data_IF_499023905729
#
_entry.id   IF_499023905729
#
_cell.length_a   1.000
_cell.length_b   1.000
_cell.length_c   1.000
_cell.angle_alpha   90.00
_cell.angle_beta   90.00
_cell.angle_gamma   90.00
#
_symmetry.space_group_name_H-M   'P 1'
#
loop_
_entity.id
_entity.type
_entity.pdbx_description
1 polymer ?
#
# COMPACT_ATOMS: atom_id res chain seq x y z
N UNK A 1 -11.21 -45.28 3.20
CA UNK A 1 -11.65 -44.72 2.06
C UNK A 1 -11.70 -43.45 2.33
N UNK A 2 -11.05 -42.41 1.11
CA UNK A 2 -10.34 -41.96 1.47
C UNK A 2 -10.80 -41.00 0.14
N UNK A 3 -11.67 -40.06 0.01
CA UNK A 3 -12.00 -38.94 -1.42
C UNK A 3 -11.66 -37.68 -0.37
N UNK A 4 -11.01 -36.64 -1.47
CA UNK A 4 -10.66 -36.78 -2.44
C UNK A 4 -10.48 -35.35 -3.38
N UNK A 5 -9.68 -34.23 -2.41
CA UNK A 5 -9.63 -32.86 -2.60
C UNK A 5 -9.02 -33.05 -4.07
N UNK A 6 -9.88 -31.98 -4.88
CA UNK A 6 -9.49 -31.71 -6.63
C UNK A 6 -8.65 -30.31 -6.61
N UNK A 7 -7.29 -30.43 -6.60
CA UNK A 7 -6.30 -29.40 -6.90
C UNK A 7 -6.45 -29.17 -8.48
N UNK A 8 -7.19 -27.65 -8.53
CA UNK A 8 -6.78 -26.66 -10.15
C UNK A 8 -5.95 -26.73 -10.29
N UNK A 9 -5.68 -26.70 -11.48
CA UNK A 9 -3.91 -26.66 -12.19
C UNK A 9 -3.43 -24.98 -12.11
N UNK A 10 -2.37 -24.93 -11.93
CA UNK A 10 -1.43 -23.92 -11.40
C UNK A 10 -0.63 -23.43 -13.23
N UNK A 11 -1.09 -22.34 -13.54
CA UNK A 11 -1.48 -21.79 -14.45
C UNK A 11 -0.07 -20.99 -14.47
N UNK A 12 1.36 -21.34 -14.88
CA UNK A 12 2.49 -20.41 -15.01
C UNK A 12 2.90 -20.21 -16.53
N UNK A 13 2.85 -18.54 -16.24
CA UNK A 13 3.42 -18.33 -17.99
C UNK A 13 4.88 -18.61 -17.97
N UNK A 14 4.01 -19.58 -19.54
CA UNK A 14 5.45 -20.16 -20.32
C UNK A 14 5.68 -18.98 -21.25
N UNK A 15 6.82 -18.68 -21.23
CA UNK A 15 7.76 -17.40 -22.58
C UNK A 15 8.46 -18.71 -23.11
N UNK A 16 8.08 -18.91 -24.45
CA UNK A 16 8.01 -19.72 -25.42
C UNK A 16 10.04 -19.37 -25.71
N UNK A 17 10.78 -20.51 -25.64
CA UNK A 17 12.00 -21.01 -26.13
C UNK A 17 12.25 -20.69 -27.68
N UNK A 18 12.33 -19.85 -28.64
CA UNK A 18 12.78 -20.32 -29.86
C UNK A 18 13.86 -21.76 -30.10
N UNK A 19 13.03 -22.81 -30.29
CA UNK A 19 14.08 -24.11 -30.74
C UNK A 19 14.68 -23.77 -32.38
N UNK A 20 15.85 -23.37 -32.55
CA UNK A 20 16.29 -23.98 -33.75
C UNK A 20 16.82 -24.81 -33.77
N UNK A 21 16.49 -26.13 -34.29
CA UNK A 21 16.97 -27.82 -34.31
C UNK A 21 18.13 -27.95 -35.31
N UNK A 22 19.46 -28.40 -35.20
CA UNK A 22 20.11 -29.33 -35.94
C UNK A 22 20.93 -29.20 -37.37
N UNK A 23 21.51 -29.39 -37.27
CA UNK A 23 22.66 -30.71 -38.07
C UNK A 23 24.43 -30.71 -37.84
N UNK A 24 24.62 -31.87 -37.35
CA UNK A 24 26.27 -31.99 -37.08
C UNK A 24 27.37 -31.90 -38.11
N UNK A 25 28.54 -31.44 -37.38
CA UNK A 25 29.69 -31.94 -37.82
C UNK A 25 30.93 -31.57 -37.79
N UNK A 26 31.91 -32.25 -37.08
CA UNK A 26 33.62 -32.25 -36.92
C UNK A 26 34.04 -31.50 -36.28
N UNK A 27 35.02 -31.73 -35.83
CA UNK A 27 36.37 -31.12 -34.75
C UNK A 27 37.16 -30.74 -36.15
N UNK A 28 37.61 -29.30 -35.82
CA UNK A 28 38.82 -28.99 -36.19
C UNK A 28 39.77 -28.10 -35.50
N UNK A 29 41.00 -28.01 -35.24
CA UNK A 29 41.74 -26.87 -34.45
C UNK A 29 41.96 -25.62 -34.46
N UNK A 30 42.52 -25.16 -34.03
CA UNK A 30 42.39 -23.47 -33.71
C UNK A 30 43.32 -22.77 -34.65
N UNK A 31 42.77 -21.71 -35.31
CA UNK A 31 43.72 -21.19 -36.55
C UNK A 31 43.60 -19.18 -35.76
N UNK A 32 45.11 -18.48 -35.62
CA UNK A 32 44.81 -17.06 -34.71
C UNK A 32 44.62 -16.23 -35.95
N UNK A 33 43.55 -15.26 -35.30
CA UNK A 33 43.45 -14.17 -35.96
C UNK A 33 43.15 -13.03 -35.33
N UNK A 34 44.06 -12.33 -34.33
CA UNK A 34 43.85 -11.29 -33.39
C UNK A 34 43.23 -9.89 -34.51
N UNK A 35 42.04 -9.49 -34.41
CA UNK A 35 41.39 -8.76 -34.92
C UNK A 35 40.88 -7.96 -33.43
N UNK A 36 41.48 -6.64 -32.95
CA UNK A 36 41.13 -6.59 -31.44
C UNK A 36 39.45 -5.63 -32.04
N UNK A 37 38.12 -6.12 -31.75
CA UNK A 37 37.00 -5.50 -31.85
C UNK A 37 37.48 -4.21 -30.81
N UNK A 38 38.09 -3.07 -31.37
CA UNK A 38 37.53 -1.74 -31.07
C UNK A 38 36.17 -1.56 -29.74
N UNK A 39 36.24 -1.62 -28.89
CA UNK A 39 35.40 -1.32 -27.91
C UNK A 39 34.59 0.14 -27.67
N UNK A 40 33.19 0.85 -28.19
CA UNK A 40 32.70 1.32 -28.74
C UNK A 40 32.71 2.39 -27.35
N UNK A 41 33.31 3.43 -27.86
CA UNK A 41 33.35 4.78 -26.66
C UNK A 41 32.37 4.98 -26.97
N UNK A 42 31.51 4.07 -25.59
CA UNK A 42 30.05 5.15 -25.25
C UNK A 42 30.63 6.46 -24.29
N UNK A 43 30.26 7.46 -24.91
CA UNK A 43 30.43 8.53 -24.02
C UNK A 43 29.88 8.17 -22.64
N UNK A 44 30.48 8.54 -21.39
CA UNK A 44 30.37 8.41 -20.13
C UNK A 44 29.07 10.06 -19.94
N UNK A 45 27.88 9.03 -20.23
CA UNK A 45 26.77 10.20 -19.79
C UNK A 45 27.35 10.32 -18.05
N UNK A 46 26.98 11.72 -17.92
CA UNK A 46 27.25 12.39 -16.56
C UNK A 46 25.61 11.81 -15.94
N UNK A 47 25.20 10.80 -16.08
CA UNK A 47 23.70 10.23 -15.21
C UNK A 47 24.16 9.07 -15.49
N UNK A 48 23.78 8.21 -14.19
CA UNK A 48 23.46 6.58 -14.02
C UNK A 48 22.15 6.77 -14.97
N UNK A 49 21.89 5.83 -16.31
CA UNK A 49 20.85 5.21 -16.29
C UNK A 49 20.38 3.94 -15.89
N UNK A 50 19.32 4.35 -15.18
CA UNK A 50 18.65 2.92 -14.83
C UNK A 50 17.96 2.38 -16.25
N UNK A 51 18.09 1.09 -16.37
CA UNK A 51 17.46 0.38 -17.08
C UNK A 51 15.90 0.56 -16.66
N UNK A 52 14.76 0.74 -17.55
CA UNK A 52 13.51 0.85 -17.34
C UNK A 52 12.86 0.09 -18.68
N UNK A 53 11.68 -0.75 -17.82
CA UNK A 53 10.84 -1.51 -19.50
C UNK A 53 10.19 -1.00 -19.82
N UNK A 54 10.25 -0.43 -21.35
CA UNK A 54 9.75 0.39 -21.92
C UNK A 54 7.94 -0.28 -22.43
N UNK A 55 7.25 0.81 -21.62
CA UNK A 55 6.12 0.39 -22.52
C UNK A 55 5.63 0.06 -23.55
N UNK A 56 4.75 -0.66 -23.54
CA UNK A 56 4.27 -1.52 -25.17
C UNK A 56 2.70 -0.29 -25.65
N UNK A 57 3.46 0.40 -26.66
CA UNK A 57 2.57 1.27 -27.35
C UNK A 57 0.95 0.52 -27.73
N UNK A 58 0.18 1.43 -27.11
CA UNK A 58 -1.46 1.12 -27.43
C UNK A 58 -1.50 1.33 -28.72
N UNK A 59 -2.82 0.30 -29.06
CA UNK A 59 -3.29 0.30 -30.53
C UNK A 59 -4.91 1.53 -30.63
N UNK A 60 -4.88 1.86 -31.69
CA UNK A 60 -6.24 3.14 -31.19
C UNK A 60 -7.78 2.61 -30.87
N UNK A 61 -7.81 1.04 -31.08
CA UNK A 61 -9.60 0.23 -30.45
C UNK A 61 -8.85 -0.02 -29.01
N UNK A 62 -8.17 0.64 -28.04
CA UNK A 62 -7.49 0.47 -26.71
C UNK A 62 -7.97 1.72 -26.25
N UNK A 63 -7.99 3.30 -26.84
CA UNK A 63 -8.21 4.73 -26.05
C UNK A 63 -10.01 4.53 -25.92
N UNK A 64 -10.84 3.19 -26.16
CA UNK A 64 -12.15 3.84 -25.58
C UNK A 64 -11.83 3.39 -24.60
N UNK A 65 -12.95 3.82 -23.40
CA UNK A 65 -12.54 3.25 -21.77
C UNK A 65 -13.06 1.96 -21.48
N UNK A 66 -12.55 1.29 -20.57
CA UNK A 66 -12.45 -0.07 -20.71
C UNK A 66 -14.21 -0.49 -19.95
N UNK A 67 -14.43 -1.42 -20.43
CA UNK A 67 -15.55 -1.96 -19.93
C UNK A 67 -15.43 -2.60 -18.75
N UNK A 68 -16.56 -1.89 -17.45
CA UNK A 68 -15.67 -2.35 -15.94
C UNK A 68 -16.26 -3.96 -16.27
N UNK A 69 -16.08 -4.28 -15.05
CA UNK A 69 -17.05 -5.91 -14.97
C UNK A 69 -18.42 -5.43 -14.13
N UNK A 70 -19.52 -5.97 -14.71
CA UNK A 70 -20.71 -5.39 -14.03
C UNK A 70 -20.91 -6.07 -13.09
N UNK A 71 -21.29 -5.34 -11.88
CA UNK A 71 -21.63 -5.70 -10.68
C UNK A 71 -22.81 -6.80 -10.17
N UNK A 72 -22.69 -8.16 -9.78
CA UNK A 72 -23.80 -9.01 -9.50
C UNK A 72 -24.00 -9.12 -8.46
N UNK A 73 -25.63 -8.76 -8.10
CA UNK A 73 -26.21 -8.70 -6.76
C UNK A 73 -26.54 -10.15 -6.00
N UNK A 74 -25.67 -9.41 -4.62
CA UNK A 74 -25.46 -10.81 -3.94
C UNK A 74 -26.65 -11.36 -2.95
N UNK A 75 -26.89 -9.93 -1.89
CA UNK A 75 -27.45 -9.59 -0.92
C UNK A 75 -28.13 -8.80 -0.50
N UNK A 76 -29.24 -8.43 0.43
CA UNK A 76 -29.94 -7.02 0.82
C UNK A 76 -29.47 -7.60 2.18
N UNK A 77 -29.26 -5.97 2.92
CA UNK A 77 -29.30 -6.58 4.48
C UNK A 77 -29.66 -4.80 4.85
N UNK A 78 -30.52 -4.36 5.91
CA UNK A 78 -31.42 -3.61 6.36
C UNK A 78 -31.89 -2.44 5.01
N UNK A 79 -32.37 -3.03 4.03
CA UNK A 79 -33.14 -2.07 2.82
C UNK A 79 -31.43 -2.10 1.68
N UNK A 80 -30.37 -1.90 2.00
CA UNK A 80 -29.62 -1.45 1.66
C UNK A 80 -28.98 -3.27 0.11
N UNK A 81 -29.19 -2.86 -0.93
CA UNK A 81 -28.54 -4.17 -1.84
C UNK A 81 -26.88 -4.12 -2.11
N UNK A 82 -26.15 -4.80 -1.49
CA UNK A 82 -24.63 -5.65 -2.02
C UNK A 82 -24.66 -6.45 -2.88
N UNK A 83 -23.50 -5.55 -3.57
CA UNK A 83 -23.21 -6.52 -5.48
C UNK A 83 -21.57 -6.63 -4.61
N UNK A 84 -21.24 -8.20 -5.92
CA UNK A 84 -19.82 -8.24 -5.66
C UNK A 84 -19.66 -8.33 -7.06
N UNK A 85 -17.92 -8.05 -7.06
CA UNK A 85 -17.30 -7.52 -8.53
C UNK A 85 -16.37 -8.47 -8.86
N UNK A 86 -16.85 -9.22 -9.47
CA UNK A 86 -15.92 -10.46 -9.99
C UNK A 86 -15.22 -10.26 -11.04
N UNK A 87 -13.61 -10.35 -11.65
CA UNK A 87 -13.03 -9.95 -12.67
C UNK A 87 -11.98 -8.67 -12.63
N UNK A 88 -12.42 -8.01 -11.20
CA UNK A 88 -11.27 -6.66 -11.07
C UNK A 88 -10.10 -7.42 -10.40
N UNK A 89 -8.71 -6.88 -10.60
CA UNK A 89 -7.49 -7.62 -9.99
C UNK A 89 -7.54 -6.68 -8.74
N UNK A 90 -7.64 -7.80 -7.39
CA UNK A 90 -7.79 -7.14 -6.31
C UNK A 90 -5.99 -7.06 -5.84
N UNK A 91 -5.78 -5.86 -4.88
CA UNK A 91 -4.54 -6.11 -4.27
C UNK A 91 -3.94 -7.22 -3.13
N UNK A 92 -2.88 -7.62 -3.74
CA UNK A 92 -2.55 -8.98 -2.98
C UNK A 92 -1.37 -9.17 -3.33
N UNK A 93 -0.96 -10.60 -2.61
CA UNK A 93 0.31 -11.49 -2.97
C UNK A 93 1.77 -10.00 -2.80
N UNK A 94 2.10 -8.56 -2.25
CA UNK A 94 2.57 -7.29 -2.71
C UNK A 94 2.29 -6.70 -3.69
N UNK A 95 1.40 -6.81 -4.35
CA UNK A 95 1.04 -6.12 -5.66
C UNK A 95 -0.04 -5.30 -5.12
N UNK A 96 -0.39 -4.23 -5.99
CA UNK A 96 -1.41 -3.51 -6.13
C UNK A 96 -2.10 -2.88 -7.94
N UNK A 97 -3.07 -2.72 -7.52
CA UNK A 97 -3.48 -2.41 -9.07
C UNK A 97 -3.91 -0.73 -8.89
N UNK A 98 -3.50 -0.47 -10.23
CA UNK A 98 -4.62 0.89 -10.25
C UNK A 98 -4.62 1.16 -11.89
N UNK A 99 -6.23 1.83 -12.10
CA UNK A 99 -6.50 1.71 -13.21
C UNK A 99 -5.76 2.78 -13.95
N UNK A 100 -5.38 2.35 -15.36
CA UNK A 100 -4.51 3.10 -16.24
C UNK A 100 -5.60 3.55 -17.45
N UNK A 101 -5.74 4.44 -18.24
CA UNK A 101 -6.00 4.13 -19.91
C UNK A 101 -4.79 5.05 -20.85
N UNK A 102 -4.95 4.49 -21.77
CA UNK A 102 -4.08 5.40 -22.96
C UNK A 102 -3.99 6.85 -23.07
N UNK A 103 -3.31 7.41 -23.18
CA UNK A 103 -2.92 8.86 -23.29
C UNK A 103 -1.98 9.29 -24.47
N UNK A 104 -2.78 9.60 -25.83
CA UNK A 104 -1.80 9.40 -27.14
C UNK A 104 -1.19 11.07 -26.83
N UNK A 105 -1.07 12.10 -25.79
CA UNK A 105 -0.07 13.16 -25.50
C UNK A 105 0.80 12.62 -25.13
N UNK A 106 0.92 11.62 -24.22
CA UNK A 106 2.10 10.88 -24.07
C UNK A 106 3.58 9.49 -25.06
N UNK A 107 4.10 10.38 -25.12
CA UNK A 107 5.06 9.52 -26.41
C UNK A 107 6.30 8.21 -25.93
N UNK A 108 6.51 8.52 -24.53
CA UNK A 108 7.56 7.62 -23.68
C UNK A 108 6.81 5.95 -23.09
N UNK A 109 6.00 7.05 -21.80
CA UNK A 109 4.58 6.11 -21.02
C UNK A 109 3.42 5.71 -22.12
N UNK A 110 2.93 6.51 -22.61
CA UNK A 110 2.09 5.96 -23.53
C UNK A 110 0.30 5.91 -22.62
N UNK A 111 0.73 5.55 -21.58
CA UNK A 111 -0.56 5.58 -20.30
C UNK A 111 -0.53 7.14 -19.46
N UNK A 112 -1.82 6.85 -18.72
CA UNK A 112 -1.94 7.96 -18.09
C UNK A 112 -3.15 6.83 -16.63
N UNK A 113 -2.59 7.35 -15.19
CA UNK A 113 -3.61 8.01 -14.27
C UNK A 113 -4.83 7.28 -15.24
N UNK A 114 -6.41 6.92 -14.38
CA UNK A 114 -7.44 7.02 -14.09
C UNK A 114 -8.35 6.25 -13.25
N UNK A 115 -9.65 7.08 -13.08
CA UNK A 115 -10.07 6.61 -11.79
C UNK A 115 -12.03 6.12 -11.79
N UNK A 116 -12.49 5.31 -11.29
CA UNK A 116 -13.67 4.68 -11.53
C UNK A 116 -14.84 5.87 -11.06
N UNK A 117 -15.66 6.38 -11.48
CA UNK A 117 -17.61 6.89 -10.78
C UNK A 117 -17.38 5.98 -9.02
N UNK A 118 -17.23 6.86 -8.25
CA UNK A 118 -18.01 7.84 -8.85
C UNK A 118 -17.67 9.08 -8.60
N UNK A 119 -16.37 8.87 -8.65
CA UNK A 119 -15.07 10.35 -8.81
C UNK A 119 -15.01 10.84 -7.37
N UNK A 120 -14.63 10.23 -6.52
CA UNK A 120 -14.97 10.68 -5.26
C UNK A 120 -14.47 10.02 -4.27
N UNK A 121 -13.87 10.50 -2.60
CA UNK A 121 -13.16 9.41 -2.15
C UNK A 121 -14.60 8.40 -1.81
N UNK A 122 -14.35 6.98 -1.71
CA UNK A 122 -15.02 5.85 -1.41
C UNK A 122 -14.15 4.96 -1.04
N UNK A 123 -15.59 3.75 -0.80
CA UNK A 123 -14.28 2.14 -0.65
C UNK A 123 -13.68 1.77 -2.23
N UNK A 124 -12.40 1.66 -2.05
CA UNK A 124 -11.50 0.84 -2.68
C UNK A 124 -11.95 -0.22 -3.44
N UNK A 125 -12.15 -0.42 -4.54
CA UNK A 125 -12.80 -1.76 -5.47
C UNK A 125 -11.34 -2.68 -5.68
N UNK A 126 -10.17 -2.06 -5.39
CA UNK A 126 -9.07 -2.80 -5.36
C UNK A 126 -8.85 -3.32 -4.06
N UNK A 127 -8.94 -2.22 -2.68
CA UNK A 127 -8.52 -2.58 -1.76
C UNK A 127 -8.94 -2.95 -1.08
N UNK A 128 -8.95 -4.41 -1.04
CA UNK A 128 -10.00 -5.33 -0.53
C UNK A 128 -9.82 -6.55 -0.26
N UNK A 129 -10.76 -7.10 0.80
CA UNK A 129 -10.54 -8.26 0.57
C UNK A 129 -11.58 -9.11 -0.50
N UNK A 130 -11.40 -10.05 -0.77
CA UNK A 130 -12.03 -10.61 -2.16
C UNK A 130 -14.03 -11.19 -1.74
N UNK A 131 -13.87 -11.57 0.01
CA UNK A 131 -15.20 -11.75 -0.03
C UNK A 131 -16.46 -10.06 1.04
N UNK A 132 -15.50 -9.52 0.58
CA UNK A 132 -16.34 -7.86 0.55
C UNK A 132 -17.70 -7.61 -0.58
N UNK A 133 -18.35 -7.09 -0.31
CA UNK A 133 -19.50 -6.80 -0.76
C UNK A 133 -19.88 -5.72 -0.93
N UNK A 134 -20.23 -4.31 -1.93
CA UNK A 134 -20.38 -3.18 -1.96
C UNK A 134 -21.73 -2.94 -2.33
N UNK A 135 -22.23 -1.58 -2.13
CA UNK A 135 -23.12 -1.28 -2.06
C UNK A 135 -23.19 -0.64 -3.52
N UNK A 136 -24.42 -0.21 -4.42
CA UNK A 136 -24.01 0.53 -6.08
C UNK A 136 -23.18 1.40 -5.84
N UNK A 137 -23.53 1.91 -5.17
CA UNK A 137 -22.59 3.29 -5.05
C UNK A 137 -20.56 3.56 -4.67
N UNK A 138 -20.62 2.30 -4.18
CA UNK A 138 -18.93 2.08 -3.18
C UNK A 138 -18.82 2.50 -2.57
N UNK A 139 -20.02 3.15 -1.26
CA UNK A 139 -19.84 3.52 -0.71
C UNK A 139 -20.13 3.06 0.95
N UNK A 140 -20.36 2.12 1.20
CA UNK A 140 -20.80 0.91 2.37
C UNK A 140 -20.56 -0.50 1.42
N UNK A 141 -20.47 -1.18 2.63
CA UNK A 141 -19.46 -2.42 2.60
C UNK A 141 -19.85 -3.58 3.37
N UNK A 142 -20.26 -4.53 3.14
CA UNK A 142 -20.79 -5.89 4.10
C UNK A 142 -19.55 -7.17 3.68
N UNK A 143 -20.00 -8.14 4.87
CA UNK A 143 -19.06 -9.47 4.58
C UNK A 143 -20.51 -10.70 4.80
N UNK A 144 -20.55 -11.87 3.85
CA UNK A 144 -21.43 -12.78 4.76
C UNK A 144 -20.44 -13.59 5.70
N UNK A 145 -19.49 -13.66 5.79
CA UNK A 145 -18.19 -14.60 6.43
C UNK A 145 -16.96 -13.97 6.79
N UNK A 146 -17.03 -14.70 8.35
CA UNK A 146 -15.57 -13.75 9.04
C UNK A 146 -15.10 -12.28 8.92
N UNK A 147 -14.18 -11.80 9.32
CA UNK A 147 -13.75 -11.25 9.14
C UNK A 147 -13.38 -10.56 8.07
N UNK A 148 -13.85 -9.63 7.44
CA UNK A 148 -13.31 -8.92 6.18
C UNK A 148 -13.18 -7.02 6.48
N UNK A 149 -12.16 -7.13 5.74
CA UNK A 149 -12.03 -5.51 5.50
C UNK A 149 -11.49 -5.18 3.67
N UNK A 150 -12.04 -3.47 3.83
CA UNK A 150 -11.42 -2.75 2.60
C UNK A 150 -11.19 -1.38 3.25
N UNK A 151 -10.48 -0.77 2.76
CA UNK A 151 -9.98 0.42 2.69
C UNK A 151 -10.69 1.83 1.48
N UNK A 152 -10.52 2.88 2.05
CA UNK A 152 -11.05 3.81 0.88
C UNK A 152 -9.85 4.24 -0.06
N UNK A 153 -10.26 4.55 -1.23
CA UNK A 153 -9.33 4.74 -2.36
C UNK A 153 -8.41 6.25 -2.15
N UNK A 154 -8.96 6.80 -0.70
CA UNK A 154 -7.76 7.91 -0.56
C UNK A 154 -7.38 7.62 0.74
N UNK A 155 -6.20 8.27 0.90
CA UNK A 155 -4.75 8.05 2.32
C UNK A 155 -4.93 9.40 2.81
N UNK A 156 -4.69 9.68 4.04
CA UNK A 156 -4.44 10.91 4.71
C UNK A 156 -2.57 10.30 4.58
N UNK A 157 -2.22 11.81 4.75
CA UNK A 157 -0.61 12.15 4.85
C UNK A 157 -0.01 12.84 5.64
N UNK A 158 -0.84 14.37 5.59
CA UNK A 158 -0.74 15.14 6.13
C UNK A 158 -1.90 15.88 6.54
N UNK A 159 -1.80 16.89 7.75
CA UNK A 159 -2.78 17.94 7.36
C UNK A 159 -4.00 17.25 8.67
N UNK A 160 -5.24 17.40 8.29
CA UNK A 160 -6.01 17.84 9.14
C UNK A 160 -7.87 16.78 8.50
N UNK A 161 -7.60 15.70 8.69
CA UNK A 161 -9.56 15.30 7.58
C UNK A 161 -10.22 14.66 8.46
N UNK A 162 -11.56 14.90 8.09
CA UNK A 162 -13.09 14.56 8.85
C UNK A 162 -13.49 13.50 7.85
N UNK A 163 -14.16 12.56 8.37
CA UNK A 163 -15.06 11.78 7.61
C UNK A 163 -15.56 11.24 8.96
N UNK A 164 -17.10 10.26 8.35
CA UNK A 164 -17.96 9.26 9.17
C UNK A 164 -18.10 8.07 8.75
N UNK A 165 -18.31 7.16 9.40
CA UNK A 165 -18.96 5.86 9.38
C UNK A 165 -20.50 5.96 9.95
N UNK A 166 -21.02 5.30 9.30
CA UNK A 166 -22.42 5.25 9.77
C UNK A 166 -22.74 3.61 9.43
N UNK A 167 -22.93 3.15 10.76
CA UNK A 167 -23.18 1.83 11.32
C UNK A 167 -24.42 1.24 10.77
N UNK A 168 -24.90 0.43 9.85
CA UNK A 168 -25.94 0.13 8.71
C UNK A 168 -26.36 -1.09 9.52
N UNK A 169 -25.38 -2.14 9.63
CA UNK A 169 -25.86 -3.36 10.65
C UNK A 169 -24.75 -3.48 11.20
N UNK A 170 -25.52 -3.41 12.65
CA UNK A 170 -24.15 -4.49 13.88
C UNK A 170 -25.57 -4.23 14.82
N UNK A 171 -25.29 -5.80 15.15
CA UNK A 171 -26.08 -6.46 16.19
C UNK A 171 -25.53 -7.65 16.78
N UNK A 172 -26.34 -8.34 17.71
CA UNK A 172 -25.70 -9.50 18.42
C UNK A 172 -25.11 -10.48 17.54
N UNK A 173 -24.95 -10.51 16.69
CA UNK A 173 -24.27 -11.93 15.22
C UNK A 173 -23.66 -10.97 14.34
N UNK A 174 -23.79 -9.72 13.87
CA UNK A 174 -23.57 -9.23 12.93
C UNK A 174 -22.35 -8.18 13.50
N UNK A 175 -21.09 -8.27 13.41
CA UNK A 175 -20.15 -6.81 13.52
C UNK A 175 -19.68 -6.35 12.44
N UNK A 176 -19.31 -5.01 13.39
CA UNK A 176 -18.32 -4.33 12.40
C UNK A 176 -17.09 -3.52 13.58
N UNK A 177 -15.62 -3.46 12.87
CA UNK A 177 -14.98 -2.55 13.49
C UNK A 177 -14.51 -1.09 12.20
N UNK A 178 -14.44 -0.10 12.60
CA UNK A 178 -14.20 0.85 11.93
C UNK A 178 -12.81 1.15 12.27
N UNK A 179 -11.95 2.24 11.71
CA UNK A 179 -11.06 3.08 12.01
C UNK A 179 -9.69 3.21 10.75
N UNK A 180 -9.18 3.80 11.04
CA UNK A 180 -7.21 3.64 10.16
C UNK A 180 -6.68 2.45 9.79
N UNK A 181 -6.25 2.54 8.81
CA UNK A 181 -4.78 1.43 8.14
C UNK A 181 -3.89 1.99 7.82
N UNK A 182 -2.77 1.31 7.11
CA UNK A 182 -1.47 1.19 6.57
C UNK A 182 -2.39 0.81 5.55
N UNK A 183 -1.32 0.96 4.50
CA UNK A 183 -1.20 -0.15 3.31
C UNK A 183 -1.01 -1.65 3.71
N UNK A 184 0.34 -2.19 4.69
CA UNK A 184 0.36 -3.23 4.67
C UNK A 184 -0.71 -4.03 5.85
N UNK A 185 -1.52 -3.23 5.88
CA UNK A 185 -2.59 -4.06 7.41
C UNK A 185 -3.27 -4.93 6.03
N UNK A 186 -4.03 -6.22 7.00
CA UNK A 186 -4.11 -7.26 6.81
C UNK A 186 -5.40 -6.79 5.98
N UNK A 187 -6.17 -7.25 4.63
CA UNK A 187 -7.36 -7.06 4.47
C UNK A 187 -8.50 -8.07 4.81
N UNK A 188 -7.70 -9.30 5.31
CA UNK A 188 -8.67 -10.41 5.60
C UNK A 188 -8.92 -10.30 6.98
N UNK A 189 -8.28 -9.47 7.72
CA UNK A 189 -8.53 -9.06 8.84
C UNK A 189 -9.22 -7.77 9.24
N UNK A 190 -9.29 -7.98 10.61
CA UNK A 190 -10.36 -6.41 11.16
C UNK A 190 -9.14 -5.57 11.40
N UNK A 191 -9.43 -4.55 10.71
CA UNK A 191 -8.61 -3.13 11.57
C UNK A 191 -8.61 -2.98 12.98
N UNK A 192 -7.16 -3.15 13.08
CA UNK A 192 -6.71 -3.10 14.83
C UNK A 192 -5.98 -4.85 15.01
N UNK A 193 -6.20 -5.21 13.83
CA UNK A 193 -5.94 -6.67 14.18
C UNK A 193 -4.30 -6.83 14.08
N UNK A 194 -3.44 -5.73 13.51
CA UNK A 194 -1.92 -5.81 13.16
C UNK A 194 -1.34 -4.39 13.80
N UNK A 195 -0.29 -4.51 13.66
CA UNK A 195 0.49 -3.06 13.95
C UNK A 195 -0.03 -2.21 13.33
N UNK A 196 -0.51 -2.23 11.88
CA UNK A 196 -0.46 -0.86 11.13
C UNK A 196 -1.97 -0.12 10.78
N UNK A 197 -2.65 -0.62 11.69
CA UNK A 197 -3.94 0.24 12.11
C UNK A 197 -5.02 0.23 13.59
N UNK A 198 -5.47 1.06 13.27
CA UNK A 198 -6.29 1.67 14.45
C UNK A 198 -7.56 1.33 14.43
N UNK A 199 -8.22 0.30 15.03
CA UNK A 199 -9.89 0.06 14.69
C UNK A 199 -10.65 0.38 16.47
N UNK A 200 -12.08 0.63 15.96
CA UNK A 200 -12.43 0.85 17.08
C UNK A 200 -13.49 -0.64 17.41
N UNK A 201 -14.12 -1.07 18.17
CA UNK A 201 -15.03 -2.32 18.17
C UNK A 201 -16.43 -1.39 18.17
N UNK A 202 -16.97 -2.10 18.20
CA UNK A 202 -18.53 -1.88 17.85
C UNK A 202 -19.12 -2.27 19.32
N UNK A 203 -19.20 -3.35 19.72
CA UNK A 203 -19.88 -3.91 21.12
C UNK A 203 -19.18 -2.61 21.93
N UNK A 204 -17.74 -2.81 22.53
CA UNK A 204 -17.78 -2.05 23.92
C UNK A 204 -17.35 -0.90 23.47
N UNK A 205 -16.87 -0.10 22.61
CA UNK A 205 -16.07 1.11 21.91
C UNK A 205 -14.47 0.81 22.30
N UNK A 206 -13.81 -0.17 22.85
CA UNK A 206 -12.30 -0.34 22.96
C UNK A 206 -11.78 -0.44 21.75
N UNK A 207 -10.46 0.51 21.77
CA UNK A 207 -8.98 0.31 20.95
C UNK A 207 -8.68 -0.76 20.47
N UNK A 208 -9.15 -1.20 19.08
CA UNK A 208 -8.25 -2.46 19.05
C UNK A 208 -6.84 -2.33 18.29
N UNK A 209 -5.78 -2.41 19.09
CA UNK A 209 -4.28 -2.56 18.37
C UNK A 209 -3.30 -3.83 18.49
N UNK A 210 -2.53 -4.41 18.08
CA UNK A 210 -2.28 -5.58 17.62
C UNK A 210 -3.11 -6.68 18.31
N UNK A 211 -4.71 -6.71 18.30
CA UNK A 211 -5.47 -7.88 18.29
C UNK A 211 -5.87 -7.97 19.75
N UNK A 212 -5.30 -6.73 20.68
CA UNK A 212 -5.47 -6.82 21.81
C UNK A 212 -6.41 -5.49 22.00
N UNK A 213 -7.61 -5.80 22.90
CA UNK A 213 -8.10 -4.45 23.38
C UNK A 213 -7.76 -3.11 24.28
N UNK A 214 -7.46 -2.25 24.20
CA UNK A 214 -6.64 -1.12 24.84
C UNK A 214 -7.64 0.03 25.74
N UNK A 215 -7.49 1.03 25.20
CA UNK A 215 -8.57 2.03 26.40
C UNK A 215 -10.13 1.87 25.07
N UNK A 216 -10.91 2.67 26.46
CA UNK A 216 -12.35 2.53 25.50
C UNK A 216 -12.50 4.15 25.09
N UNK A 217 -12.58 3.77 23.57
CA UNK A 217 -12.54 4.93 23.13
C UNK A 217 -13.64 5.89 22.53
N UNK A 218 -15.13 4.98 22.52
CA UNK A 218 -16.36 5.22 22.22
C UNK A 218 -17.09 4.77 23.22
N UNK A 219 -17.94 5.21 24.27
CA UNK A 219 -18.50 4.96 25.34
C UNK A 219 -19.82 4.13 25.00
N UNK A 220 -20.14 3.23 25.56
CA UNK A 220 -20.58 1.49 25.57
C UNK A 220 -21.08 1.46 24.13
N UNK A 221 -19.90 1.53 22.99
CA UNK A 221 -19.92 1.02 21.89
C UNK A 221 -20.97 1.72 20.78
N UNK A 222 -21.10 1.38 19.68
CA UNK A 222 -22.25 1.61 18.34
C UNK A 222 -22.76 0.46 17.96
N UNK A 223 -24.26 0.96 17.60
CA UNK A 223 -25.12 -0.13 16.78
C UNK A 223 -25.28 0.52 15.82
N UNK A 224 -26.56 -0.18 15.07
CA UNK A 224 -26.89 -0.01 14.08
C UNK A 224 -27.83 1.14 14.25
N UNK A 225 -27.34 2.16 13.26
CA UNK A 225 -28.07 3.77 13.47
C UNK A 225 -26.71 4.76 13.88
N UNK A 226 -26.31 4.45 14.99
CA UNK A 226 -25.34 5.27 15.02
C UNK A 226 -24.32 5.72 13.75
N UNK A 227 -23.58 6.88 14.38
CA UNK A 227 -22.45 7.37 13.35
C UNK A 227 -21.11 7.91 14.20
N UNK A 228 -19.86 6.96 13.18
CA UNK A 228 -18.84 7.18 14.12
C UNK A 228 -18.03 8.62 13.32
N UNK A 229 -17.64 9.40 14.23
CA UNK A 229 -17.07 10.59 13.10
C UNK A 229 -14.97 10.13 13.67
N UNK A 230 -15.05 10.60 12.71
CA UNK A 230 -13.34 10.38 12.44
C UNK A 230 -12.13 11.56 12.03
N UNK A 231 -12.05 12.37 13.47
CA UNK A 231 -10.82 13.95 12.62
C UNK A 231 -9.76 13.45 13.08
N UNK A 232 -8.72 13.05 11.92
CA UNK A 232 -7.21 12.62 11.76
C UNK A 232 -6.49 14.21 11.68
N UNK A 233 -5.63 14.24 12.79
CA UNK A 233 -4.52 15.24 12.34
C UNK A 233 -3.11 14.89 12.13
N UNK A 234 -2.63 15.40 11.41
CA UNK A 234 -1.94 14.71 10.95
C UNK A 234 -0.61 15.83 10.77
N UNK A 235 1.05 15.82 11.41
CA UNK A 235 1.65 17.46 10.83
C UNK A 235 1.75 17.21 9.42
N UNK A 236 2.69 18.55 9.05
CA UNK A 236 3.08 18.78 7.74
C UNK A 236 3.99 17.51 7.32
N UNK A 237 3.64 17.10 6.05
CA UNK A 237 4.79 15.70 5.84
C UNK A 237 6.20 16.21 5.52
N UNK A 238 6.53 17.81 5.92
CA UNK A 238 7.77 18.37 5.46
C UNK A 238 8.36 18.36 7.08
N UNK A 239 7.67 18.48 8.14
CA UNK A 239 7.86 18.40 9.44
C UNK A 239 7.77 16.49 9.90
N UNK A 240 7.02 15.92 9.28
CA UNK A 240 7.12 14.33 9.23
C UNK A 240 8.49 13.62 8.64
N UNK A 241 8.62 14.43 7.90
CA UNK A 241 10.27 13.81 6.90
C UNK A 241 11.11 14.59 7.49
N UNK A 242 11.45 15.40 8.59
CA UNK A 242 12.11 16.12 9.46
C UNK A 242 12.30 15.34 10.35
N UNK A 243 11.45 14.42 11.29
CA UNK A 243 11.35 14.14 11.70
C UNK A 243 12.04 13.01 12.14
N UNK A 244 11.50 11.83 10.98
CA UNK A 244 12.02 10.93 10.39
C UNK A 244 13.60 11.07 10.44
N UNK A 245 14.31 11.87 9.38
CA UNK A 245 15.57 12.27 9.63
C UNK A 245 16.58 12.11 10.53
N UNK A 246 16.07 13.23 11.67
CA UNK A 246 16.53 13.08 13.12
C UNK A 246 16.17 11.69 13.59
N UNK A 247 15.45 11.07 13.58
CA UNK A 247 15.46 9.87 14.50
C UNK A 247 16.68 8.64 13.50
N UNK A 248 16.80 8.97 11.87
CA UNK A 248 17.50 7.68 11.36
C UNK A 248 19.38 8.57 11.81
N UNK A 249 19.56 9.70 12.24
CA UNK A 249 20.35 10.10 12.48
C UNK A 249 20.88 9.76 14.17
N UNK A 250 20.15 10.17 14.89
CA UNK A 250 20.39 9.49 16.18
C UNK A 250 20.56 8.11 16.22
N UNK A 251 19.75 7.27 15.45
CA UNK A 251 20.36 5.69 15.21
C UNK A 251 21.42 5.59 14.89
N UNK A 252 21.74 5.73 13.72
CA UNK A 252 23.32 5.53 12.71
C UNK A 252 24.25 6.20 13.83
N UNK A 253 23.87 7.57 14.44
CA UNK A 253 25.21 7.72 15.84
C UNK A 253 25.22 6.45 16.85
N UNK A 254 24.23 6.08 17.50
CA UNK A 254 24.38 4.92 18.21
C UNK A 254 24.85 3.72 17.32
N UNK A 255 24.83 3.50 16.13
CA UNK A 255 25.53 2.43 15.31
C UNK A 255 26.89 2.76 15.23
N UNK A 256 27.43 3.89 14.84
CA UNK A 256 28.62 4.19 14.98
C UNK A 256 29.44 4.12 16.05
N UNK A 257 29.02 4.63 17.44
CA UNK A 257 29.63 4.55 18.57
C UNK A 257 29.84 2.81 19.10
N UNK A 258 28.65 2.06 18.99
CA UNK A 258 29.21 -0.08 19.03
C UNK A 258 29.94 -0.41 17.99
N UNK A 259 29.97 -0.07 16.74
CA UNK A 259 31.03 -0.82 15.94
C UNK A 259 32.39 -0.26 16.70
N UNK A 260 32.45 0.78 16.98
CA UNK A 260 33.95 0.67 17.64
C UNK A 260 34.88 0.23 18.89
N UNK A 261 33.81 -0.54 19.07
CA UNK A 261 33.78 -1.64 20.72
C UNK A 261 34.10 -3.08 20.05
N UNK A 262 33.41 -3.56 18.68
CA UNK A 262 33.30 -5.05 18.47
C UNK A 262 33.72 -5.02 16.89
N UNK A 263 34.93 -5.05 16.63
CA UNK A 263 35.68 -5.40 15.26
C UNK A 263 36.04 -7.11 15.55
N UNK A 264 34.93 -7.73 14.59
CA UNK A 264 35.01 -8.88 14.39
C UNK A 264 34.56 -9.03 12.67
N UNK A 265 34.97 -9.60 12.28
CA UNK A 265 34.96 -9.87 10.43
C UNK A 265 33.82 -10.09 9.71
N UNK A 266 32.87 -9.60 9.22
CA UNK A 266 32.26 -9.93 8.23
C UNK A 266 32.22 -8.81 7.25
N UNK A 267 32.43 -9.41 6.15
CA UNK A 267 32.19 -8.63 4.87
C UNK A 267 31.22 -8.59 4.22
N UNK A 268 30.33 -7.94 4.39
CA UNK A 268 29.28 -7.99 3.72
C UNK A 268 28.45 -6.79 2.85
N UNK A 269 27.72 -6.60 2.21
CA UNK A 269 27.34 -5.89 1.03
C UNK A 269 26.95 -4.23 1.02
N UNK A 270 27.93 -3.21 1.23
CA UNK A 270 27.72 -1.95 1.73
C UNK A 270 27.05 -1.04 0.29
N UNK A 271 27.15 -1.75 -0.59
CA UNK A 271 26.66 -0.77 -1.54
C UNK A 271 24.93 -0.53 -2.25
N UNK A 272 23.86 -1.47 -1.12
CA UNK A 272 22.99 -1.68 -1.74
C UNK A 272 21.80 -0.65 -1.11
N UNK A 273 22.21 -0.02 0.18
CA UNK A 273 21.62 1.42 0.96
C UNK A 273 22.59 2.48 0.44
N UNK A 274 23.20 3.14 0.57
CA UNK A 274 23.51 4.02 -0.29
C UNK A 274 22.84 4.45 -1.73
N UNK A 275 22.35 3.87 -2.43
CA UNK A 275 21.65 3.44 -3.62
C UNK A 275 19.61 3.90 -3.42
N UNK A 276 19.31 3.06 -2.16
CA UNK A 276 18.46 3.50 -1.75
C UNK A 276 18.09 5.12 -1.01
N UNK A 277 18.90 5.67 -0.38
CA UNK A 277 19.02 7.24 -0.21
C UNK A 277 18.53 8.08 -0.90
N UNK A 278 18.98 7.78 -2.37
CA UNK A 278 19.27 8.51 -3.21
C UNK A 278 17.88 8.77 -3.76
N UNK A 279 17.07 7.44 -4.24
CA UNK A 279 15.77 7.71 -4.45
C UNK A 279 14.74 8.53 -3.79
N UNK A 280 15.07 8.48 -2.43
CA UNK A 280 14.33 9.57 -1.51
C UNK A 280 14.64 10.31 -1.27
N UNK A 281 15.89 11.04 -1.94
CA UNK A 281 16.58 12.38 -1.36
C UNK A 281 15.55 13.29 -2.29
N UNK A 282 16.01 14.60 -1.67
CA UNK A 282 14.96 15.92 -2.32
C UNK A 282 13.12 15.27 -2.02
N UNK A 283 12.74 14.51 -1.49
CA UNK A 283 11.57 14.48 -1.18
C UNK A 283 10.78 13.88 -2.40
N UNK A 284 11.69 13.08 -3.43
CA UNK A 284 11.09 12.37 -4.26
C UNK A 284 10.20 11.62 -4.22
N UNK A 285 9.16 10.74 -5.00
CA UNK A 285 8.71 9.97 -5.36
C UNK A 285 8.92 9.05 -6.59
N UNK A 286 9.00 8.17 -5.99
CA UNK A 286 9.05 6.89 -7.20
C UNK A 286 8.21 5.86 -7.76
N UNK A 287 7.36 5.79 -8.46
CA UNK A 287 6.59 4.71 -8.72
C UNK A 287 7.31 3.91 -9.74
N UNK A 288 6.83 2.52 -9.48
CA UNK A 288 7.11 1.69 -10.99
C UNK A 288 5.91 1.19 -11.39
N UNK A 289 5.61 1.54 -12.34
CA UNK A 289 3.95 1.36 -12.90
C UNK A 289 4.20 0.77 -14.31
N UNK A 290 3.84 -0.18 -14.44
CA UNK A 290 3.51 -1.21 -15.38
C UNK A 290 2.39 -1.29 -15.87
N UNK A 291 2.07 -0.92 -16.90
CA UNK A 291 0.39 -1.10 -17.64
C UNK A 291 0.17 -2.54 -18.25
N UNK A 292 -0.65 -2.99 -17.36
CA UNK A 292 -0.81 -4.36 -18.00
C UNK A 292 -2.67 -4.44 -18.63
N UNK A 293 -2.79 -5.42 -19.28
CA UNK A 293 -4.06 -5.78 -19.73
C UNK A 293 -4.40 -6.81 -19.24
N UNK A 294 -5.76 -6.64 -18.40
CA UNK A 294 -6.49 -7.58 -17.77
C UNK A 294 -7.99 -7.76 -17.77
N UNK A 295 -8.30 -8.94 -18.53
CA UNK A 295 -10.14 -8.93 -18.10
C UNK A 295 -10.41 -8.01 -18.87
N UNK A 296 -10.19 -7.34 -19.85
CA UNK A 296 -11.12 -6.32 -20.88
C UNK A 296 -10.22 -4.60 -20.24
N UNK A 297 -9.50 -4.80 -19.03
CA UNK A 297 -9.11 -3.58 -18.61
C UNK A 297 -7.64 -3.64 -18.60
N UNK A 298 -7.03 -2.18 -18.54
CA UNK A 298 -5.81 -1.65 -18.59
C UNK A 298 -5.80 -1.05 -17.02
N UNK A 299 -4.26 -1.79 -16.16
CA UNK A 299 -4.34 -1.23 -15.00
C UNK A 299 -2.63 -1.18 -15.01
N UNK A 300 -2.00 -0.16 -14.18
CA UNK A 300 -0.61 0.32 -14.03
C UNK A 300 -1.05 -1.78 -12.85
N UNK A 301 0.01 -2.21 -12.95
CA UNK A 301 0.57 -3.15 -11.78
C UNK A 301 2.10 -2.53 -10.80
N UNK A 302 1.82 -2.52 -9.57
CA UNK A 302 2.62 -1.56 -8.94
C UNK A 302 2.82 -2.48 -7.82
N UNK A 303 3.97 -2.40 -7.10
CA UNK A 303 4.61 -3.01 -6.04
C UNK A 303 3.55 -2.27 -4.54
N UNK A 304 3.28 -2.52 -4.05
CA UNK A 304 2.55 -3.08 -2.78
C UNK A 304 3.45 -2.75 -1.86
N UNK A 305 2.85 -2.54 -0.85
CA UNK A 305 3.87 -2.20 1.01
C UNK A 305 3.82 -3.16 1.55
N UNK A 306 4.72 -4.27 1.96
CA UNK A 306 4.68 -5.56 2.82
C UNK A 306 5.04 -5.14 4.33
N UNK A 307 4.67 -6.06 4.96
CA UNK A 307 4.65 -6.33 6.44
C UNK A 307 6.13 -6.82 6.77
N UNK A 308 6.82 -6.15 7.85
CA UNK A 308 8.11 -6.03 8.27
C UNK A 308 7.58 -7.27 9.50
N UNK A 309 8.86 -8.19 9.45
CA UNK A 309 9.01 -8.88 10.76
C UNK A 309 8.76 -8.50 12.13
N UNK A 310 9.23 -6.85 12.15
CA UNK A 310 8.72 -5.93 13.37
C UNK A 310 7.61 -6.25 14.40
N UNK A 311 7.34 -5.57 13.07
CA UNK A 311 5.18 -5.07 13.46
C UNK A 311 4.59 -6.81 13.45
N UNK A 312 4.98 -7.90 12.96
CA UNK A 312 4.47 -8.84 12.62
C UNK A 312 5.36 -9.23 14.58
N UNK A 313 5.89 -9.35 14.85
CA UNK A 313 6.55 -9.44 16.25
C UNK A 313 5.63 -8.76 17.18
N UNK A 314 5.22 -7.30 16.90
CA UNK A 314 4.89 -6.76 18.02
C UNK A 314 3.17 -7.45 18.38
N UNK A 315 2.52 -8.19 17.35
CA UNK A 315 1.44 -8.87 17.02
C UNK A 315 1.75 -10.28 18.11
N UNK A 316 3.20 -10.72 17.60
CA UNK A 316 3.31 -12.30 18.29
C UNK A 316 4.82 -11.93 18.83
N UNK A 317 5.05 -12.13 19.78
CA UNK A 317 6.10 -11.01 20.46
C UNK A 317 6.56 -12.61 20.44
N UNK A 318 7.25 -13.77 19.33
CA UNK A 318 7.58 -15.26 20.17
C UNK A 318 8.54 -15.44 19.19
N UNK A 319 9.39 -15.91 19.65
CA UNK A 319 11.23 -16.11 18.95
C UNK A 319 11.79 -17.40 19.18
N UNK A 320 11.84 -17.46 17.95
CA UNK A 320 11.73 -19.09 17.48
C UNK A 320 13.57 -19.37 17.52
N UNK A 321 13.99 -20.21 18.73
CA UNK A 321 15.22 -20.60 18.84
C UNK A 321 15.32 -22.27 18.82
N UNK A 322 15.46 -22.30 17.27
CA UNK A 322 15.83 -24.21 16.90
C UNK A 322 14.21 -24.55 17.38
N UNK A 323 13.90 -25.52 17.92
CA UNK A 323 12.39 -26.20 18.79
C UNK A 323 11.91 -25.22 19.60
N UNK A 324 12.70 -24.40 20.03
CA UNK A 324 11.77 -24.13 21.66
C UNK A 324 11.61 -22.28 20.82
N UNK A 325 10.37 -22.24 21.09
CA UNK A 325 9.90 -20.46 20.92
C UNK A 325 10.05 -20.17 22.49
N UNK A 326 10.48 -18.79 22.78
CA UNK A 326 10.42 -18.24 23.86
C UNK A 326 9.80 -16.61 23.55
N UNK A 327 8.81 -16.47 25.07
CA UNK A 327 8.15 -14.77 24.74
C UNK A 327 9.30 -13.96 24.99
N UNK A 328 9.61 -13.21 23.98
CA UNK A 328 10.48 -11.91 24.14
C UNK A 328 10.46 -10.77 25.21
N UNK A 329 10.92 -10.17 26.00
CA UNK A 329 9.92 -9.34 27.27
C UNK A 329 10.90 -7.91 26.43
N UNK A 330 11.97 -8.27 25.98
CA UNK A 330 12.15 -6.45 25.55
C UNK A 330 11.34 -5.81 24.62
N UNK A 331 11.00 -4.52 24.98
CA UNK A 331 10.03 -3.64 24.09
C UNK A 331 10.63 -2.85 22.58
N UNK A 332 10.06 -3.54 21.74
CA UNK A 332 10.83 -3.44 20.34
C UNK A 332 9.83 -2.03 19.92
N UNK A 333 8.77 -0.96 20.92
CA UNK A 333 8.33 -0.12 20.39
C UNK A 333 9.16 0.92 20.43
N UNK A 334 10.36 1.05 21.39
CA UNK A 334 10.74 1.96 21.49
C UNK A 334 11.91 2.09 19.97
N UNK A 335 11.80 1.25 19.28
CA UNK A 335 12.60 1.44 17.79
C UNK A 335 11.53 1.34 16.47
N UNK A 336 10.31 2.04 16.83
CA UNK A 336 9.67 2.43 15.54
C UNK A 336 9.08 3.74 15.97
N UNK A 337 9.53 4.69 14.49
CA UNK A 337 9.27 5.84 14.33
C UNK A 337 7.60 6.36 14.69
N UNK A 338 7.29 7.42 15.64
CA UNK A 338 5.77 7.83 15.56
C UNK A 338 6.10 9.07 14.86
N UNK A 339 4.83 9.56 14.06
CA UNK A 339 4.43 10.84 13.50
C UNK A 339 4.02 11.61 14.82
N UNK A 340 5.06 13.01 15.45
CA UNK A 340 4.99 13.56 16.64
C UNK A 340 3.61 14.34 16.24
N UNK A 341 2.92 14.97 17.77
CA UNK A 341 1.87 15.55 17.55
C UNK A 341 0.52 14.95 16.34
N UNK A 342 0.64 13.90 15.96
CA UNK A 342 -0.32 13.05 15.57
C UNK A 342 -1.41 12.51 16.43
N UNK A 343 -2.60 12.70 16.07
CA UNK A 343 -3.63 12.03 16.86
C UNK A 343 -5.10 11.70 16.11
N UNK A 344 -5.67 11.13 16.67
CA UNK A 344 -7.61 11.10 16.06
C UNK A 344 -7.95 10.96 17.08
N UNK A 345 -9.16 11.73 17.05
CA UNK A 345 -10.38 12.33 17.66
C UNK A 345 -11.42 11.40 17.15
N UNK A 346 -12.36 10.88 17.90
CA UNK A 346 -13.43 10.12 17.57
C UNK A 346 -14.71 10.70 18.22
N UNK A 347 -15.62 11.17 17.24
CA UNK A 347 -17.00 11.28 17.56
C UNK A 347 -18.16 10.34 17.55
N UNK A 348 -18.95 10.11 18.79
CA UNK A 348 -20.47 9.33 18.68
C UNK A 348 -21.70 10.66 18.11
N UNK A 349 -22.15 10.29 17.28
CA UNK A 349 -23.49 11.09 16.87
C UNK A 349 -22.95 12.68 17.23
N UNK A 350 -21.97 12.77 16.67
CA UNK A 350 -21.43 14.71 17.00
C UNK A 350 -21.15 14.73 18.13
N UNK A 351 -20.92 13.76 18.85
CA UNK A 351 -20.21 13.93 20.63
C UNK A 351 -18.81 13.85 20.71
N UNK A 352 -18.03 14.51 20.57
CA UNK A 352 -16.73 13.92 21.40
C UNK A 352 -16.23 13.18 22.36
N UNK A 353 -15.37 11.90 21.90
CA UNK A 353 -15.47 11.27 22.81
C UNK A 353 -14.11 11.42 23.48
N UNK A 354 -13.92 11.28 25.05
CA UNK A 354 -12.52 11.99 25.85
C UNK A 354 -10.94 10.84 25.49
N UNK A 355 -11.29 9.62 24.50
CA UNK A 355 -10.32 8.79 24.03
C UNK A 355 -10.00 9.61 23.21
N UNK A 356 -8.32 10.34 23.04
CA UNK A 356 -7.77 10.57 21.60
C UNK A 356 -6.83 9.12 21.64
N UNK A 357 -6.50 9.03 19.95
CA UNK A 357 -5.19 7.81 20.10
C UNK A 357 -4.29 9.27 19.46
N UNK A 358 -3.03 8.99 20.45
CA UNK A 358 -1.84 9.65 20.11
C UNK A 358 -0.54 9.40 19.46
N UNK A 359 0.22 9.82 18.85
CA UNK A 359 1.58 9.43 18.26
C UNK A 359 0.90 8.26 17.35
N UNK A 360 0.74 7.98 16.37
CA UNK A 360 0.68 7.31 15.24
C UNK A 360 2.14 6.68 15.11
N UNK A 361 1.99 5.48 14.54
CA UNK A 361 3.12 4.67 13.70
C UNK A 361 3.75 6.04 12.35
N UNK A 362 4.73 5.96 12.48
CA UNK A 362 5.41 6.49 10.65
C UNK A 362 5.13 5.82 10.16
N UNK A 363 4.27 6.27 8.89
CA UNK A 363 4.60 5.49 7.54
C UNK A 363 5.88 5.63 6.47
N UNK A 364 6.14 6.83 6.88
CA UNK A 364 6.98 6.95 5.96
C UNK A 364 8.26 5.84 6.07
N UNK A 365 9.08 5.73 5.06
CA UNK A 365 11.00 4.75 4.83
C UNK A 365 11.92 5.78 6.19
N UNK A 366 12.65 4.63 6.83
CA UNK A 366 13.53 5.18 7.65
C UNK A 366 14.83 4.89 6.64
N UNK A 367 15.06 4.08 5.62
CA UNK A 367 16.21 3.61 5.24
C UNK A 367 17.58 2.99 5.83
N UNK A 368 17.09 2.32 7.01
CA UNK A 368 18.16 1.38 7.98
C UNK A 368 17.85 0.32 7.51
N UNK A 369 18.74 -0.76 7.28
CA UNK A 369 18.92 -1.65 6.41
C UNK A 369 19.66 -2.31 7.68
N UNK A 370 20.81 -2.00 7.94
CA UNK A 370 22.43 -2.60 8.58
C UNK A 370 22.00 -3.36 9.83
N UNK A 371 21.10 -3.50 10.46
CA UNK A 371 20.85 -3.88 11.98
C UNK A 371 19.48 -4.94 12.01
N UNK A 372 19.69 -6.32 12.01
CA UNK A 372 19.25 -7.05 12.17
C UNK A 372 18.48 -7.37 14.00
N UNK A 373 19.05 -6.35 14.98
CA UNK A 373 18.44 -5.82 16.28
C UNK A 373 17.69 -4.53 16.45
N UNK A 374 17.26 -3.62 15.67
CA UNK A 374 17.01 -2.14 15.04
C UNK A 374 15.56 -2.78 14.28
N UNK A 375 15.49 -3.81 13.76
CA UNK A 375 14.47 -4.70 13.11
C UNK A 375 13.61 -3.20 12.17
N UNK A 376 14.07 -2.74 11.16
CA UNK A 376 14.06 -1.84 10.32
C UNK A 376 13.95 -2.02 9.00
N UNK A 377 13.23 -3.47 8.92
CA UNK A 377 13.39 -3.95 7.46
C UNK A 377 12.38 -3.14 6.17
N UNK A 378 12.94 -3.07 4.97
CA UNK A 378 12.11 -2.15 4.04
C UNK A 378 10.78 -2.44 3.97
N UNK A 379 10.34 -1.51 3.87
CA UNK A 379 8.79 -1.28 3.74
C UNK A 379 8.29 -1.97 2.33
N UNK A 380 9.16 -2.15 1.33
CA UNK A 380 8.54 -2.97 0.09
C UNK A 380 10.34 -3.77 -0.25
N UNK A 381 9.47 -5.14 -0.32
CA UNK A 381 10.21 -6.71 -0.87
C UNK A 381 10.34 -6.96 -1.82
N UNK A 382 11.10 -6.35 -2.91
CA UNK A 382 11.56 -6.26 -4.64
C UNK A 382 12.79 -6.88 -4.62
N UNK A 383 13.03 -8.48 -5.27
CA UNK A 383 13.91 -9.03 -5.64
C UNK A 383 14.74 -8.79 -6.90
N UNK A 384 13.83 -8.14 -8.14
CA UNK A 384 13.96 -7.87 -9.12
C UNK A 384 14.29 -6.37 -9.17
N UNK A 385 14.05 -5.42 -8.46
CA UNK A 385 14.28 -4.08 -8.57
C UNK A 385 14.87 -3.28 -7.45
N UNK A 386 15.82 -3.73 -6.98
CA UNK A 386 16.55 -3.45 -5.56
C UNK A 386 16.11 -1.98 -5.12
N UNK A 387 16.27 -1.14 -6.32
CA UNK A 387 16.38 0.17 -5.66
C UNK A 387 14.94 0.90 -5.65
N UNK A 388 14.21 0.12 -5.49
CA UNK A 388 12.44 0.41 -5.15
C UNK A 388 12.31 0.19 -3.74
N UNK A 389 13.11 -0.54 -2.74
CA UNK A 389 13.13 -0.29 -1.26
C UNK A 389 13.07 0.84 -0.58
N UNK A 390 12.06 0.95 0.76
CA UNK A 390 12.26 1.92 0.94
C UNK A 390 11.95 3.14 0.18
N UNK A 391 11.01 2.92 -0.95
CA UNK A 391 10.29 3.94 -1.55
C UNK A 391 9.16 4.88 -0.96
N UNK A 392 8.45 6.19 -1.45
CA UNK A 392 7.35 6.42 -1.29
C UNK A 392 6.82 6.83 -2.79
N UNK A 393 5.62 6.27 -3.05
CA UNK A 393 5.01 6.27 -4.41
C UNK A 393 3.96 6.98 -4.01
N UNK A 394 3.88 7.94 -3.00
CA UNK A 394 2.75 8.98 -3.16
C UNK A 394 1.23 8.21 -2.70
N UNK A 395 1.79 7.20 -2.43
CA UNK A 395 0.65 6.04 -1.24
C UNK A 395 0.44 5.99 0.11
N UNK A 396 1.69 6.25 0.40
CA UNK A 396 1.62 5.76 1.68
C UNK A 396 0.68 7.16 2.58
N UNK A 397 0.43 6.19 4.21
CA UNK A 397 -0.45 7.07 4.60
C UNK A 397 -1.54 6.04 5.31
N UNK A 398 -2.22 7.00 5.91
CA UNK A 398 -3.58 6.11 6.96
C UNK A 398 -4.70 6.22 6.51
N UNK A 399 -5.31 4.94 5.83
CA UNK A 399 -6.64 5.07 5.11
C UNK A 399 -7.77 4.38 5.93
N UNK A 400 -9.13 5.53 5.85
CA UNK A 400 -10.55 4.98 6.53
C UNK A 400 -10.19 2.91 6.05
N UNK A 401 -10.37 2.56 6.92
CA UNK A 401 -10.93 1.05 6.74
C UNK A 401 -12.23 0.30 7.62
N UNK A 402 -12.49 -0.01 6.85
CA UNK A 402 -14.02 -0.88 7.02
C UNK A 402 -13.59 -1.91 7.08
N UNK A 403 -14.12 -2.96 8.56
CA UNK A 403 -14.05 -4.01 8.89
C UNK A 403 -15.74 -4.18 9.13
N UNK A 404 -15.97 -5.66 8.72
CA UNK A 404 -17.52 -6.54 8.62
C UNK A 404 -17.32 -8.04 9.03
N UNK A 405 -17.98 -8.19 10.12
CA UNK A 405 -18.28 -9.38 10.31
C UNK A 405 -19.98 -9.96 10.19
N UNK A 406 -20.08 -11.49 9.50
CA UNK A 406 -21.35 -11.76 9.51
C UNK A 406 -22.66 -10.78 9.19
N UNK A 407 -22.58 -10.34 8.53
CA UNK A 407 -23.52 -9.38 7.66
C UNK A 407 -23.26 -8.48 8.61
N UNK A 408 -22.41 -7.98 9.28
CA UNK A 408 -22.09 -6.33 9.63
C UNK A 408 -21.80 -5.75 8.08
N UNK A 409 -22.76 -3.69 8.12
CA UNK A 409 -22.81 -3.61 7.33
C UNK A 409 -22.24 -2.12 8.23
N UNK A 410 -21.76 -1.37 7.35
CA UNK A 410 -20.79 0.06 7.15
C UNK A 410 -20.49 1.07 5.91
N UNK A 411 -20.87 2.55 6.05
CA UNK A 411 -20.97 3.28 5.03
C UNK A 411 -19.86 4.36 5.66
N UNK A 412 -19.22 4.06 4.64
CA UNK A 412 -17.93 5.48 4.86
C UNK A 412 -19.00 6.90 3.79
N UNK A 413 -18.91 8.00 5.46
CA UNK A 413 -19.41 9.39 4.80
C UNK A 413 -17.88 10.45 4.38
N UNK A 414 -17.32 10.36 3.05
CA UNK A 414 -16.47 11.05 3.31
C UNK A 414 -16.52 12.64 3.12
N UNK A 415 -17.77 13.10 3.32
CA UNK A 415 -18.09 14.31 3.68
C UNK A 415 -18.52 15.01 1.90
N UNK A 416 -18.61 16.60 1.94
CA UNK A 416 -18.47 17.53 2.93
C UNK A 416 -20.19 17.58 3.73
N UNK A 417 -21.04 16.46 3.16
CA UNK A 417 -22.58 16.52 3.59
C UNK A 417 -22.11 15.62 4.63
N UNK A 418 -21.74 16.22 6.01
CA UNK A 418 -21.67 14.98 7.10
C UNK A 418 -23.08 15.39 7.68
N UNK A 419 -23.83 13.85 8.70
CA UNK A 419 -24.52 13.96 9.48
C UNK A 419 -24.27 14.34 10.36
N UNK A 420 -23.10 14.29 11.38
CA UNK A 420 -22.94 15.35 12.18
C UNK A 420 -21.56 15.61 11.82
N UNK A 421 -21.49 17.40 11.56
CA UNK A 421 -20.50 18.09 11.15
C UNK A 421 -19.42 18.06 12.57
N UNK A 422 -18.57 18.29 12.19
CA UNK A 422 -17.24 18.62 12.94
C UNK A 422 -17.17 19.88 13.58
N UNK A 423 -17.27 20.44 15.04
CA UNK A 423 -17.78 21.31 15.57
C UNK A 423 -16.08 22.46 15.12
N UNK A 424 -15.36 22.38 14.31
CA UNK A 424 -14.41 23.14 13.81
C UNK A 424 -13.72 22.88 12.10
N UNK A 425 -13.59 23.84 11.71
CA UNK A 425 -13.77 23.86 10.06
C UNK A 425 -12.36 22.79 10.02
N UNK A 426 -13.19 21.87 9.40
CA UNK A 426 -11.78 20.74 8.79
C UNK A 426 -12.22 20.06 7.34
N UNK A 427 -10.90 19.77 6.73
CA UNK A 427 -11.30 19.49 5.46
C UNK A 427 -11.89 18.43 5.15
N UNK A 428 -13.44 18.04 4.93
CA UNK A 428 -13.83 16.52 4.68
C UNK A 428 -12.84 15.74 3.57
N UNK A 429 -12.73 14.10 3.77
CA UNK A 429 -11.87 13.63 3.02
C UNK A 429 -12.25 13.17 1.42
N UNK A 430 -13.20 13.73 1.02
CA UNK A 430 -13.29 14.49 -0.11
C UNK A 430 -12.72 15.15 -0.75
N UNK A 431 -11.83 16.42 0.43
CA UNK A 431 -10.76 17.03 -0.35
C UNK A 431 -9.59 16.60 -0.68
N UNK A 432 -9.60 15.53 -0.09
CA UNK A 432 -8.25 14.54 -0.50
C UNK A 432 -8.10 13.85 -1.44
N UNK A 433 -9.43 13.56 -1.80
CA UNK A 433 -9.62 13.05 -3.07
C UNK A 433 -9.14 14.19 -4.24
N UNK A 434 -9.85 15.24 -4.37
CA UNK A 434 -9.34 16.05 -5.42
C UNK A 434 -7.81 16.22 -5.29
N UNK A 435 -7.11 16.68 -3.69
CA UNK A 435 -5.73 16.36 -4.01
C UNK A 435 -4.75 15.44 -4.77
N UNK A 436 -5.83 14.17 -4.17
CA UNK A 436 -4.61 12.95 -4.97
C UNK A 436 -4.76 13.09 -6.52
N UNK A 437 -6.11 13.14 -6.99
CA UNK A 437 -6.55 13.30 -8.31
C UNK A 437 -5.56 14.58 -9.01
N UNK A 438 -4.73 15.47 -8.23
CA UNK A 438 -3.96 16.22 -8.69
C UNK A 438 -2.61 16.13 -8.44
N UNK A 439 -2.09 15.43 -8.05
CA UNK A 439 -1.43 14.65 -7.60
C UNK A 439 -0.72 13.55 -8.23
N UNK A 440 -1.42 12.96 -9.04
CA UNK A 440 -1.37 11.78 -9.70
C UNK A 440 -1.03 12.25 -11.04
N UNK A 441 -1.89 13.32 -11.66
CA UNK A 441 -1.57 13.96 -12.41
C UNK A 441 -0.24 14.48 -13.06
N UNK A 442 0.26 15.45 -12.18
CA UNK A 442 1.28 15.99 -11.89
C UNK A 442 2.34 14.90 -12.06
N UNK A 443 2.30 13.90 -11.48
CA UNK A 443 3.05 12.85 -11.41
C UNK A 443 3.89 11.94 -12.61
N UNK A 444 2.21 12.21 -13.25
CA UNK A 444 2.06 11.39 -14.41
C UNK A 444 3.34 12.16 -15.48
N UNK A 445 2.31 13.52 -15.58
CA UNK A 445 3.40 14.41 -16.39
C UNK A 445 4.74 14.60 -15.93
N UNK A 446 5.30 14.37 -15.00
CA UNK A 446 6.50 13.88 -14.62
C UNK A 446 7.53 13.43 -15.40
N UNK A 447 6.76 11.83 -14.41
CA UNK A 447 7.38 10.69 -15.31
C UNK A 447 7.63 10.35 -16.82
N UNK A 448 6.71 11.04 -17.60
CA UNK A 448 6.74 11.08 -19.16
C UNK A 448 7.98 11.91 -19.03
N UNK A 449 8.34 13.45 -18.35
CA UNK A 449 9.41 14.08 -19.28
C UNK A 449 10.45 13.17 -18.63
N UNK A 450 10.58 12.95 -17.55
CA UNK A 450 11.71 12.24 -17.24
C UNK A 450 11.95 10.16 -18.34
N UNK A 451 10.66 9.93 -18.50
CA UNK A 451 10.95 8.79 -19.41
C UNK A 451 11.23 9.03 -21.04
N UNK A 452 11.08 10.65 -21.14
CA UNK A 452 11.22 11.32 -22.79
C UNK A 452 12.95 11.46 -23.16
N UNK A 453 13.31 12.28 -21.02
CA UNK A 453 14.86 11.85 -20.99
C UNK A 453 15.79 10.94 -20.99
N UNK A 454 15.00 10.10 -20.51
CA UNK A 454 15.83 8.52 -20.60
C UNK A 454 15.94 8.00 -22.00
N UNK A 455 14.54 8.02 -22.86
CA UNK A 455 14.64 7.55 -23.75
C UNK A 455 16.05 8.12 -25.04
N UNK A 456 15.95 9.36 -24.92
CA UNK A 456 17.01 10.23 -25.61
C UNK A 456 18.59 9.73 -25.74
N UNK A 457 18.68 9.06 -24.62
CA UNK A 457 20.00 8.01 -24.46
C UNK A 457 19.97 6.87 -25.40
N UNK A 458 18.87 6.44 -25.79
CA UNK A 458 19.04 4.85 -26.71
C UNK A 458 18.70 5.32 -27.57
N UNK A 459 17.90 6.62 -28.08
CA UNK A 459 18.11 6.99 -29.60
C UNK A 459 19.45 7.48 -30.48
N UNK A 460 20.20 7.47 -29.34
CA UNK A 460 21.92 7.60 -29.60
C UNK A 460 22.84 6.90 -30.32
N UNK A 461 22.06 5.83 -30.03
CA UNK A 461 23.38 4.60 -30.41
C UNK A 461 22.61 3.93 -31.41
#
# INVERSE_FOLDING_TARGET
MRQGFSEEPSIEPQIQAIDDGSTSTRLDAPSPNNKKASKPTSKQHNVIIQPRLRPMPFKLQDIPPPALPVPTKVQTVNGVSYFQVEDLPVNRRGFKYKLCRPNPLFTSNFYSTTDLSPYQACVSLFDRSSGILFSQDSMSVTSPQGWRSARSNVGIREGSYYFEFKILNADENSHVRVGVARREASLEAPVGYDAYGYGIRDVDGELMFISRRKNVCVENGFTTGDVVGFLIELPSLKEHKREIREFVESKTAEISTQHQAKKKKTKWKQNTVEQNEIFNAHDNIVRDQIPTKSKGALYYDQYEYTKTKTMDHLLNPITVFGEKAVIEMDDKTKNIPVIANSRIRVFKNGVEQDSCIDNLYSFLPTNIEEREDLNLEPNVQQQQNPGYRNTDDSTLGYYPMLSTFQNGAVRLNAGPDFEFPPPEPVKPLNDRYEEQVIEEWYWDVLDEVEAQYLDSFDDDN
#
